data_IF_734507114516
#
_entry.id   IF_734507114516
#
_cell.length_a   1.000
_cell.length_b   1.000
_cell.length_c   1.000
_cell.angle_alpha   90.00
_cell.angle_beta   90.00
_cell.angle_gamma   90.00
#
_symmetry.space_group_name_H-M   'P 1'
#
loop_
_entity.id
_entity.type
_entity.pdbx_description
1 polymer ?
#
# COMPACT_ATOMS: atom_id res chain seq x y z
N UNK A 1 10.55 -6.30 9.96
CA UNK A 1 10.11 -4.73 9.92
C UNK A 1 11.17 -4.32 8.43
N UNK A 2 10.87 -4.13 7.75
CA UNK A 2 11.05 -2.99 6.35
C UNK A 2 10.32 -3.41 5.31
N UNK A 3 9.74 -2.37 4.97
CA UNK A 3 9.16 -2.19 3.60
C UNK A 3 9.87 -3.09 2.76
N UNK A 4 9.97 -3.88 1.71
CA UNK A 4 10.87 -4.88 1.12
C UNK A 4 11.03 -4.29 -0.32
N UNK A 5 10.37 -3.54 -0.96
CA UNK A 5 10.52 -2.43 -2.19
C UNK A 5 10.42 -0.85 -2.07
N UNK A 6 11.41 -0.35 -2.16
CA UNK A 6 11.20 1.49 -2.41
C UNK A 6 10.34 1.60 -3.37
N UNK A 7 9.84 0.62 -4.45
CA UNK A 7 8.55 0.97 -5.69
C UNK A 7 6.71 1.04 -4.68
N UNK A 8 7.29 -0.44 -3.58
CA UNK A 8 5.53 0.25 -2.85
C UNK A 8 5.45 0.71 -1.99
N UNK A 9 6.40 1.76 -1.69
CA UNK A 9 6.49 2.95 -0.80
C UNK A 9 6.44 3.81 -1.51
N UNK A 10 6.58 4.04 -2.55
CA UNK A 10 6.16 5.09 -3.97
C UNK A 10 4.98 4.90 -3.93
N UNK A 11 4.34 3.69 -4.91
CA UNK A 11 3.27 3.61 -5.16
C UNK A 11 2.15 3.73 -4.07
N UNK A 12 2.50 3.67 -3.27
CA UNK A 12 1.52 3.67 -1.87
C UNK A 12 1.62 5.28 -1.63
N UNK A 13 2.77 6.49 -1.54
CA UNK A 13 2.93 7.81 -1.68
C UNK A 13 1.85 8.08 -2.79
N UNK A 14 2.32 7.91 -3.66
CA UNK A 14 1.07 8.15 -5.17
C UNK A 14 -0.08 7.94 -5.15
N UNK A 15 -0.56 6.89 -4.41
CA UNK A 15 -2.05 6.20 -4.25
C UNK A 15 -2.53 7.48 -3.17
N UNK A 16 -1.94 7.46 -1.88
CA UNK A 16 -2.49 8.57 -1.05
C UNK A 16 -2.67 10.55 -1.19
N UNK A 17 -1.30 10.78 -2.38
CA UNK A 17 -1.39 11.81 -3.02
C UNK A 17 -2.91 12.03 -3.87
N UNK A 18 -3.17 11.11 -4.37
CA UNK A 18 -4.41 11.12 -5.27
C UNK A 18 -5.85 10.81 -4.97
N UNK A 19 -5.50 10.08 -3.27
CA UNK A 19 -6.44 10.04 -2.82
C UNK A 19 -6.99 8.38 -3.68
N UNK A 20 -6.47 7.61 -4.34
CA UNK A 20 -6.47 6.37 -4.59
C UNK A 20 -6.55 5.41 -3.96
N UNK A 21 -7.51 4.10 -3.83
CA UNK A 21 -7.06 2.78 -3.79
C UNK A 21 -6.25 1.94 -4.43
N UNK A 22 -5.53 1.41 -3.54
CA UNK A 22 -4.44 0.41 -4.12
C UNK A 22 -5.20 -1.15 -3.96
N UNK A 23 -5.05 -1.29 -4.96
CA UNK A 23 -5.79 -3.33 -5.15
C UNK A 23 -4.52 -3.84 -5.31
N UNK A 24 -3.83 -4.81 -4.35
CA UNK A 24 -2.84 -5.92 -3.92
C UNK A 24 -2.90 -6.96 -3.88
N UNK A 25 -2.08 -7.97 -4.20
CA UNK A 25 -1.90 -8.91 -3.35
C UNK A 25 -0.55 -9.36 -2.42
N UNK A 26 -0.19 -8.36 -2.23
CA UNK A 26 1.34 -7.77 -1.40
C UNK A 26 1.04 -7.21 -0.22
N UNK A 27 1.01 -8.60 1.08
CA UNK A 27 0.73 -8.24 2.30
C UNK A 27 1.55 -6.66 2.71
N UNK A 28 2.52 -6.30 1.95
CA UNK A 28 3.04 -5.48 2.38
C UNK A 28 2.58 -3.76 2.53
N UNK A 29 1.85 -3.29 1.32
CA UNK A 29 0.57 -2.39 1.37
C UNK A 29 -0.49 -2.82 2.83
N UNK A 30 -0.85 -4.12 2.98
CA UNK A 30 -1.40 -3.59 4.36
C UNK A 30 -0.97 -3.57 5.17
N UNK A 31 0.79 -3.64 5.59
CA UNK A 31 1.28 -3.09 6.72
C UNK A 31 1.78 -1.80 6.67
N UNK A 32 1.89 -0.91 5.24
CA UNK A 32 1.77 0.53 5.22
C UNK A 32 0.70 0.78 6.06
N UNK A 33 -0.70 0.32 5.32
CA UNK A 33 -1.99 1.23 5.43
C UNK A 33 -2.18 1.28 7.60
N UNK A 34 -1.36 0.27 7.89
CA UNK A 34 -1.59 0.11 9.49
C UNK A 34 -0.91 1.61 9.80
N UNK A 35 0.12 1.95 9.64
CA UNK A 35 1.29 2.89 9.80
C UNK A 35 0.71 4.70 9.30
N UNK A 36 0.10 4.54 7.61
CA UNK A 36 -0.35 5.40 7.00
C UNK A 36 -1.87 5.44 6.83
N UNK A 37 -2.32 6.70 6.50
CA UNK A 37 -3.96 6.72 5.66
C UNK A 37 -3.86 5.96 4.38
N UNK A 38 -3.69 4.99 3.94
CA UNK A 38 -3.21 4.38 2.44
C UNK A 38 -4.55 3.28 2.70
N UNK A 39 -5.18 3.91 1.72
CA UNK A 39 -6.85 2.56 1.26
C UNK A 39 -5.96 1.77 0.07
N UNK A 40 -6.44 0.54 0.82
CA UNK A 40 -6.44 -0.48 0.00
C UNK A 40 -7.16 -1.87 -0.27
N UNK A 41 -7.27 -2.60 -1.13
CA UNK A 41 -8.26 -3.90 -1.29
C UNK A 41 -7.15 -4.70 -1.74
N UNK A 42 -6.64 -5.87 -0.12
CA UNK A 42 -6.44 -7.17 -0.73
C UNK A 42 -7.47 -7.99 -1.66
N UNK A 43 -7.10 -8.21 -2.96
CA UNK A 43 -6.92 -9.53 -3.51
C UNK A 43 -7.03 -10.28 -3.20
N UNK A 44 -7.65 -11.24 -1.90
CA UNK A 44 -7.96 -12.61 -1.72
C UNK A 44 -8.16 -13.76 -2.69
N UNK A 45 -7.86 -14.61 -2.74
CA UNK A 45 -8.69 -15.11 -3.73
C UNK A 45 -10.26 -15.52 -4.03
#
# INVERSE_FOLDING_TARGET
>A
MSVRSLIDCLIAAIAMEQEATVLHRDRDFDRISGYAPLKTISGKP
#
